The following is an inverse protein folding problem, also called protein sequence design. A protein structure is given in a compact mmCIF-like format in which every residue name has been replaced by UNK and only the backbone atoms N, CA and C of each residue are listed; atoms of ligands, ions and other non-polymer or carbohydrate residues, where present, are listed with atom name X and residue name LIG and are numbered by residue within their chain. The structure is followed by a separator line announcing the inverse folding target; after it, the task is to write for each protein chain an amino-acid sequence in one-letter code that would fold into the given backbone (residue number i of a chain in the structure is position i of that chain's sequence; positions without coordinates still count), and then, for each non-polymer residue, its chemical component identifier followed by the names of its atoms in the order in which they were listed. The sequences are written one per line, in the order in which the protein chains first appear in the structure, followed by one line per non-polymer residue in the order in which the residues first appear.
data_IF_263071703628
#
_entry.id   IF_263071703628
#
_cell.length_a   1.000
_cell.length_b   1.000
_cell.length_c   1.000
_cell.angle_alpha   90.00
_cell.angle_beta   90.00
_cell.angle_gamma   90.00
#
_symmetry.space_group_name_H-M   'P 1'
#
loop_
_entity.id
_entity.type
_entity.pdbx_description
1 polymer ?
#
# COMPACT_ATOMS: atom_id res chain seq x y z
N UNK A 1 37.27 -0.55 -16.47
CA UNK A 1 35.70 -0.58 -16.45
C UNK A 1 35.11 -0.53 -15.25
N UNK A 2 34.64 0.24 -14.98
CA UNK A 2 33.78 0.36 -13.31
C UNK A 2 32.50 -0.27 -14.11
N UNK A 3 32.41 -1.78 -13.31
CA UNK A 3 30.67 -2.13 -13.47
C UNK A 3 29.75 -1.75 -12.96
N UNK A 4 29.26 -0.94 -13.60
CA UNK A 4 27.57 -0.67 -13.08
C UNK A 4 27.33 -1.72 -12.42
N UNK A 5 27.01 -1.14 -10.63
CA UNK A 5 26.16 -1.96 -9.69
C UNK A 5 25.29 -2.18 -10.23
N UNK A 6 24.27 -3.33 -10.10
CA UNK A 6 22.62 -3.29 -10.31
C UNK A 6 22.20 -2.38 -9.06
N UNK A 7 20.76 -1.98 -9.92
CA UNK A 7 20.07 -1.02 -9.14
C UNK A 7 19.04 -1.76 -7.46
N UNK A 8 19.27 -2.86 -8.19
CA UNK A 8 18.77 -3.21 -6.75
C UNK A 8 19.76 -3.52 -5.14
N UNK A 9 21.04 -2.69 -5.28
CA UNK A 9 21.35 -2.73 -4.40
C UNK A 9 21.13 -1.36 -3.33
N UNK A 10 20.58 -0.43 -4.01
CA UNK A 10 20.14 0.34 -3.26
C UNK A 10 18.97 0.10 -1.83
N UNK A 11 18.15 -1.34 -2.44
CA UNK A 11 17.55 -1.83 -1.40
C UNK A 11 18.39 -2.37 -0.43
N UNK A 12 19.26 -3.03 -1.04
CA UNK A 12 19.96 -4.34 -0.52
C UNK A 12 20.75 -3.18 0.85
N UNK A 13 21.36 -2.33 0.23
CA UNK A 13 22.19 -1.90 0.95
C UNK A 13 21.45 -0.58 2.52
N UNK A 14 20.25 -0.61 1.88
CA UNK A 14 19.18 0.36 2.70
C UNK A 14 19.05 -0.67 3.99
N UNK A 15 18.40 -1.70 3.51
CA UNK A 15 18.52 -3.22 4.45
C UNK A 15 19.67 -3.16 5.48
N UNK A 16 20.78 -3.05 4.45
CA UNK A 16 21.64 -3.34 5.33
C UNK A 16 21.92 -2.38 6.47
N UNK A 17 22.18 -1.13 6.05
CA UNK A 17 21.78 0.37 6.22
C UNK A 17 21.00 0.31 8.16
N UNK A 18 19.81 0.16 7.46
CA UNK A 18 18.91 -0.01 8.50
C UNK A 18 19.10 -1.00 9.76
N UNK A 19 19.91 -2.15 9.32
CA UNK A 19 19.93 -3.47 10.61
C UNK A 19 21.31 -3.24 11.23
N UNK A 20 22.30 -2.47 10.69
CA UNK A 20 23.52 -1.95 10.90
C UNK A 20 23.45 -1.02 12.06
N UNK A 21 23.05 0.49 12.21
CA UNK A 21 22.52 1.75 12.25
C UNK A 21 21.11 1.88 12.52
N UNK A 22 20.58 1.57 12.43
CA UNK A 22 18.81 1.94 12.78
C UNK A 22 18.85 2.35 14.28
N UNK A 23 18.06 2.96 14.40
CA UNK A 23 17.31 3.14 16.40
C UNK A 23 16.13 2.70 16.23
N UNK A 24 16.44 1.53 17.54
CA UNK A 24 15.19 0.24 18.03
C UNK A 24 14.05 1.69 18.57
N UNK A 25 13.22 1.11 18.61
CA UNK A 25 11.81 1.63 18.71
C UNK A 25 10.50 0.50 18.72
N UNK A 26 10.06 0.89 19.71
CA UNK A 26 8.44 0.34 19.95
C UNK A 26 7.02 0.87 18.73
N UNK A 27 6.49 -0.24 17.97
CA UNK A 27 5.43 0.15 17.15
C UNK A 27 4.27 -0.01 17.60
N UNK A 28 3.13 0.31 17.17
CA UNK A 28 1.95 0.31 17.20
C UNK A 28 1.72 -1.41 17.61
N UNK A 29 2.44 -2.01 16.86
CA UNK A 29 1.76 -3.50 16.30
C UNK A 29 2.72 -4.17 18.10
N UNK A 30 2.97 -3.35 18.82
CA UNK A 30 4.57 -4.44 19.92
C UNK A 30 5.49 -5.07 19.52
N UNK A 31 5.51 -5.40 17.99
CA UNK A 31 6.82 -6.05 17.65
C UNK A 31 8.17 -5.40 17.68
N UNK A 32 8.21 -4.35 17.74
CA UNK A 32 9.29 -3.33 17.75
C UNK A 32 9.99 -3.42 16.10
N UNK A 33 10.81 -2.05 15.79
CA UNK A 33 11.59 -1.89 15.02
C UNK A 33 12.68 -1.34 14.87
N UNK A 34 13.64 -1.56 14.08
CA UNK A 34 14.80 -0.98 13.77
C UNK A 34 14.64 -0.28 12.89
N UNK A 35 14.64 1.42 12.91
CA UNK A 35 14.36 2.87 11.91
C UNK A 35 15.53 4.06 11.58
N UNK A 36 15.25 3.75 9.84
CA UNK A 36 16.36 5.36 9.86
C UNK A 36 15.19 6.27 9.45
N UNK A 37 15.73 7.30 9.41
CA UNK A 37 14.30 8.13 8.68
C UNK A 37 15.03 8.98 7.55
N UNK A 38 14.52 9.51 6.49
CA UNK A 38 14.69 10.43 5.59
C UNK A 38 15.53 9.34 4.46
N UNK A 39 15.00 8.34 4.08
CA UNK A 39 15.98 7.54 2.90
C UNK A 39 15.48 7.84 1.72
N UNK A 40 16.42 7.55 0.33
CA UNK A 40 15.86 8.00 -0.82
C UNK A 40 16.43 6.83 -1.58
N UNK A 41 15.60 6.53 -2.59
CA UNK A 41 16.12 5.39 -3.53
C UNK A 41 15.96 5.90 -5.25
N UNK A 42 16.01 6.02 -6.22
CA UNK A 42 15.83 6.20 -7.33
C UNK A 42 16.15 5.11 -8.37
N UNK A 43 15.18 4.39 -9.62
CA UNK A 43 15.70 3.90 -10.63
C UNK A 43 14.95 4.39 -11.70
N UNK A 44 16.00 3.90 -12.96
CA UNK A 44 16.09 4.19 -14.47
C UNK A 44 14.72 3.35 -15.08
N UNK A 45 13.46 4.17 -15.22
CA UNK A 45 12.51 2.89 -15.96
C UNK A 45 12.43 3.60 -17.17
N UNK A 46 13.37 3.99 -18.25
CA UNK A 46 13.54 3.38 -19.41
C UNK A 46 13.98 2.23 -20.16
N UNK A 47 14.72 1.90 -19.51
CA UNK A 47 15.14 0.52 -19.96
C UNK A 47 15.21 -0.87 -18.74
N UNK A 48 14.50 -0.72 -17.67
CA UNK A 48 14.40 -1.83 -16.33
C UNK A 48 12.94 -1.05 -16.25
N UNK A 49 12.43 -2.20 -15.41
CA UNK A 49 11.64 -2.24 -14.31
C UNK A 49 11.85 -2.54 -13.01
N UNK A 50 12.16 -1.78 -11.84
CA UNK A 50 12.03 -2.64 -10.54
C UNK A 50 11.79 -3.40 -9.73
N UNK A 51 11.52 -4.31 -10.45
CA UNK A 51 10.65 -5.78 -9.76
C UNK A 51 12.10 -5.89 -8.54
N UNK A 52 11.97 -6.52 -7.58
CA UNK A 52 13.12 -6.93 -6.92
C UNK A 52 12.97 -8.56 -7.37
N UNK A 53 14.31 -8.90 -7.21
CA UNK A 53 14.98 -10.28 -7.45
C UNK A 53 15.54 -10.95 -6.74
N UNK A 54 16.03 -10.27 -5.47
CA UNK A 54 16.38 -11.23 -4.42
C UNK A 54 15.27 -11.68 -4.00
N UNK A 55 14.03 -11.84 -3.64
CA UNK A 55 13.07 -12.25 -3.70
C UNK A 55 12.35 -12.32 -4.46
N UNK A 56 11.05 -13.36 -4.73
CA UNK A 56 9.76 -12.96 -5.58
C UNK A 56 8.86 -12.46 -5.21
N UNK A 57 8.35 -10.96 -5.74
CA UNK A 57 6.96 -10.14 -5.81
C UNK A 57 5.93 -10.66 -6.30
N UNK A 58 4.73 -10.59 -5.15
CA UNK A 58 3.57 -11.02 -5.38
C UNK A 58 3.09 -9.88 -6.64
N UNK A 59 3.38 -10.10 -7.84
CA UNK A 59 3.12 -9.11 -8.77
C UNK A 59 1.73 -8.70 -9.20
N UNK A 60 1.32 -10.22 -8.98
CA UNK A 60 -0.43 -10.06 -9.76
C UNK A 60 -1.04 -8.96 -8.77
N UNK A 61 -0.94 -9.37 -7.45
CA UNK A 61 -1.41 -8.28 -6.57
C UNK A 61 -0.94 -6.92 -6.54
N UNK A 62 0.18 -6.66 -6.85
CA UNK A 62 0.75 -5.47 -7.38
C UNK A 62 -0.04 -4.32 -8.46
N UNK A 63 -0.56 -5.29 -8.89
CA UNK A 63 -1.46 -4.72 -10.59
C UNK A 63 -2.62 -4.56 -10.04
N UNK A 64 -3.26 -5.69 -9.68
CA UNK A 64 -4.79 -5.61 -9.41
C UNK A 64 -5.19 -4.69 -8.22
N UNK A 65 -3.91 -4.47 -7.41
CA UNK A 65 -4.39 -3.18 -5.95
C UNK A 65 -4.48 -2.17 -7.05
N UNK A 66 -3.22 -1.95 -7.76
CA UNK A 66 -3.29 -0.53 -8.80
C UNK A 66 -4.61 -0.17 -9.51
N UNK A 67 -5.11 -1.14 -10.13
CA UNK A 67 -6.21 -0.97 -11.20
C UNK A 67 -7.37 -0.99 -9.74
N UNK A 68 -7.35 -1.51 -8.98
CA UNK A 68 -8.54 -1.27 -7.63
C UNK A 68 -8.57 0.13 -7.16
N UNK A 69 -7.30 1.04 -7.16
CA UNK A 69 -7.26 2.07 -6.78
C UNK A 69 -7.82 3.31 -7.79
N UNK A 70 -7.18 3.20 -8.92
CA UNK A 70 -7.69 3.33 -10.33
C UNK A 70 -8.79 3.67 -10.64
N UNK A 71 -9.45 2.30 -10.36
CA UNK A 71 -11.58 2.32 -10.09
C UNK A 71 -11.73 3.03 -9.08
N UNK A 72 -11.43 3.96 -8.47
CA UNK A 72 -11.71 4.48 -6.94
C UNK A 72 -12.65 3.44 -6.06
N UNK A 73 -12.09 2.26 -6.14
CA UNK A 73 -12.73 1.05 -4.90
C UNK A 73 -12.32 1.26 -3.78
N UNK A 74 -13.02 1.26 -2.96
CA UNK A 74 -12.84 1.05 -1.19
C UNK A 74 -13.54 -0.37 -0.62
N UNK A 75 -14.18 -1.78 -1.67
CA UNK A 75 -14.32 -3.07 -0.92
C UNK A 75 -12.77 -3.47 -1.38
N UNK A 76 -12.89 -3.95 -0.06
CA UNK A 76 -11.31 -5.28 0.08
C UNK A 76 -12.20 -6.34 -0.71
N UNK A 77 -13.49 -6.66 -0.83
CA UNK A 77 -13.62 -7.86 -1.44
C UNK A 77 -13.67 -7.89 -2.66
N UNK A 78 -13.42 -6.98 -3.85
CA UNK A 78 -13.20 -6.83 -4.64
C UNK A 78 -11.67 -7.56 -5.33
N UNK A 79 -10.67 -7.79 -4.66
CA UNK A 79 -9.45 -7.94 -4.45
C UNK A 79 -9.31 -9.22 -3.99
N UNK A 80 -10.37 -10.03 -2.95
CA UNK A 80 -10.65 -11.38 -2.16
C UNK A 80 -10.95 -12.56 -3.44
N UNK A 81 -12.23 -12.26 -4.07
CA UNK A 81 -12.72 -12.27 -5.04
C UNK A 81 -11.97 -12.87 -6.45
N UNK A 82 -10.59 -12.26 -6.77
CA UNK A 82 -9.46 -12.28 -7.07
C UNK A 82 -8.69 -13.20 -6.48
N UNK A 83 -8.68 -13.61 -5.45
CA UNK A 83 -7.69 -14.13 -4.33
C UNK A 83 -6.74 -13.56 -4.08
N UNK A 84 -7.05 -12.14 -3.80
CA UNK A 84 -5.65 -11.25 -3.78
C UNK A 84 -6.29 -10.84 -2.08
N UNK A 85 -5.76 -11.35 -1.07
CA UNK A 85 -5.70 -11.01 0.46
C UNK A 85 -5.06 -10.41 1.29
N UNK A 86 -4.36 -9.14 0.23
CA UNK A 86 -3.46 -8.15 1.13
C UNK A 86 -4.08 -6.92 2.05
N UNK A 87 -5.61 -6.98 2.32
CA UNK A 87 -6.18 -5.62 2.88
C UNK A 87 -6.79 -6.94 3.62
N UNK A 88 -7.20 -7.81 3.77
CA UNK A 88 -8.15 -8.86 4.90
C UNK A 88 -7.87 -8.21 6.19
N UNK A 89 -6.46 -8.13 6.66
CA UNK A 89 -6.46 -7.96 8.08
C UNK A 89 -6.64 -6.50 8.94
N UNK A 90 -6.59 -5.52 7.59
CA UNK A 90 -7.32 -4.38 8.13
C UNK A 90 -8.99 -4.04 7.41
N UNK A 91 -9.48 -5.10 6.77
CA UNK A 91 -10.85 -5.36 6.39
C UNK A 91 -11.99 -5.82 7.26
N UNK A 92 -11.02 -6.83 8.16
CA UNK A 92 -12.09 -7.74 9.06
C UNK A 92 -12.96 -6.99 10.37
N UNK A 93 -14.02 -7.52 10.80
CA UNK A 93 -14.68 -6.95 11.79
C UNK A 93 -14.24 -6.42 12.81
N UNK A 94 -13.20 -7.82 13.29
CA UNK A 94 -12.29 -7.40 14.39
C UNK A 94 -11.35 -6.19 14.30
N UNK A 95 -11.01 -5.68 13.10
CA UNK A 95 -9.46 -4.77 13.06
C UNK A 95 -10.80 -3.30 12.83
N UNK A 96 -11.96 -3.41 12.05
CA UNK A 96 -12.71 -2.62 12.27
C UNK A 96 -13.10 -1.83 13.39
N UNK A 97 -13.61 -3.00 14.25
CA UNK A 97 -13.74 -2.28 15.74
C UNK A 97 -12.61 -1.87 16.84
N UNK A 98 -12.03 -2.17 16.39
CA UNK A 98 -10.33 -2.17 17.38
C UNK A 98 -9.86 -0.68 16.92
N UNK A 99 -10.53 -0.31 15.81
CA UNK A 99 -10.22 1.23 15.35
C UNK A 99 -11.50 1.96 15.65
N UNK A 100 -12.54 1.93 16.11
CA UNK A 100 -13.64 2.01 16.37
C UNK A 100 -14.85 2.42 15.27
N UNK A 101 -14.42 2.22 13.79
CA UNK A 101 -15.08 1.97 12.96
C UNK A 101 -16.74 0.76 13.05
N UNK A 102 -17.10 1.24 14.44
CA UNK A 102 -18.38 -0.02 14.46
C UNK A 102 -19.11 0.07 13.12
N UNK A 103 -19.54 0.78 12.65
CA UNK A 103 -20.70 1.09 11.45
C UNK A 103 -20.06 0.45 10.29
N UNK A 104 -19.33 0.52 10.04
CA UNK A 104 -18.76 0.20 8.96
C UNK A 104 -18.99 -1.43 8.41
N UNK A 105 -19.23 -1.62 7.32
CA UNK A 105 -19.27 -3.40 6.86
C UNK A 105 -18.22 -3.95 6.76
N UNK A 106 -17.87 -4.72 6.92
CA UNK A 106 -17.00 -5.70 6.89
C UNK A 106 -16.27 -5.94 5.20
N UNK A 107 -15.02 -5.78 4.78
CA UNK A 107 -14.64 -5.04 3.92
C UNK A 107 -14.43 -3.55 3.60
N UNK A 108 -15.23 -2.88 4.24
CA UNK A 108 -15.41 -1.65 3.96
C UNK A 108 -14.00 -0.85 4.24
N UNK A 109 -12.87 -0.53 3.79
CA UNK A 109 -11.78 0.13 4.03
C UNK A 109 -12.02 1.86 4.40
N UNK A 110 -13.15 2.06 3.40
CA UNK A 110 -13.78 3.81 3.71
C UNK A 110 -12.65 4.34 3.03
N UNK A 111 -12.33 5.89 2.95
CA UNK A 111 -12.48 6.72 1.72
C UNK A 111 -10.71 6.55 1.60
N UNK A 112 -10.34 5.46 1.65
CA UNK A 112 -8.97 5.13 1.70
C UNK A 112 -7.97 5.82 -0.10
N UNK A 113 -7.41 5.39 -0.65
CA UNK A 113 -5.89 6.00 -1.73
C UNK A 113 -7.08 6.04 -2.84
N UNK A 114 -7.60 4.86 -3.38
CA UNK A 114 -8.49 4.89 -4.64
C UNK A 114 -9.51 5.64 -4.20
N UNK A 115 -10.47 5.73 -3.81
CA UNK A 115 -11.07 6.98 -3.00
C UNK A 115 -10.45 8.69 -3.44
N UNK A 116 -9.70 8.60 -2.37
CA UNK A 116 -8.49 10.25 -2.59
C UNK A 116 -8.29 10.47 -3.75
N UNK A 117 -7.94 9.55 -4.97
CA UNK A 117 -7.47 9.57 -6.24
C UNK A 117 -8.74 10.15 -7.43
N UNK A 118 -9.68 9.89 -6.88
CA UNK A 118 -11.31 10.07 -7.98
C UNK A 118 -11.89 10.84 -7.53
N UNK A 119 -12.23 10.80 -5.97
CA UNK A 119 -13.23 11.98 -5.58
C UNK A 119 -12.62 12.74 -4.13
N UNK A 120 -11.26 13.20 -4.31
CA UNK A 120 -11.32 13.95 -3.09
C UNK A 120 -11.81 15.25 -2.76
N UNK A 121 -12.20 15.31 -1.25
CA UNK A 121 -12.90 15.64 -0.50
C UNK A 121 -14.64 15.43 -0.13
N UNK A 122 -14.81 14.29 -1.68
CA UNK A 122 -16.20 13.82 -1.35
C UNK A 122 -16.53 13.35 -0.13
N UNK A 123 -17.88 13.55 0.60
CA UNK A 123 -18.11 12.72 1.55
C UNK A 123 -18.39 11.73 1.50
N UNK A 124 -17.44 10.69 2.25
CA UNK A 124 -18.12 9.10 2.08
C UNK A 124 -19.13 9.19 3.14
N UNK A 125 -19.90 7.81 2.62
CA UNK A 125 -20.55 7.54 3.02
C UNK A 125 -20.75 5.90 3.27
N UNK A 126 -20.61 4.97 2.33
CA UNK A 126 -20.16 3.40 2.40
C UNK A 126 -19.31 2.77 1.00
N UNK A 127 -18.94 1.60 0.88
CA UNK A 127 -17.94 1.21 -0.04
C UNK A 127 -19.32 0.90 -1.17
N UNK A 128 -20.61 1.20 -1.49
CA UNK A 128 -20.95 0.70 -2.61
C UNK A 128 -22.00 1.69 -3.25
N UNK A 129 -22.04 2.94 -2.62
CA UNK A 129 -22.36 4.04 -2.80
C UNK A 129 -21.35 4.72 -3.95
N UNK A 130 -22.22 5.18 -5.62
CA UNK A 130 -21.83 5.91 -6.54
C UNK A 130 -20.96 7.14 -6.63
N UNK A 131 -20.06 7.45 -6.69
CA UNK A 131 -19.59 9.13 -6.59
C UNK A 131 -19.16 9.69 -7.36
N UNK A 132 -19.25 9.08 -8.98
CA UNK A 132 -19.28 9.76 -10.02
C UNK A 132 -19.52 11.11 -9.74
N UNK A 133 -18.84 12.03 -10.55
CA UNK A 133 -19.17 13.58 -10.33
C UNK A 133 -18.89 14.43 -8.55
N UNK A 134 -18.87 13.34 -7.51
CA UNK A 134 -18.33 13.91 -6.60
C UNK A 134 -16.92 13.96 -5.96
N UNK A 135 -16.31 15.36 -5.45
CA UNK A 135 -15.39 15.95 -5.08
C UNK A 135 -14.28 16.16 -6.31
N UNK A 136 -12.84 16.07 -6.33
CA UNK A 136 -12.22 16.37 -7.07
C UNK A 136 -11.47 15.18 -7.63
N UNK A 137 -11.29 15.41 -8.99
CA UNK A 137 -10.12 13.94 -9.79
C UNK A 137 -8.95 14.77 -9.28
N UNK A 138 -8.28 13.76 -8.85
CA UNK A 138 -6.75 13.85 -8.72
C UNK A 138 -6.01 13.56 -9.73
N UNK A 139 -6.56 12.12 -10.47
CA UNK A 139 -6.19 10.97 -11.74
C UNK A 139 -6.64 10.81 -12.69
#
# INVERSE_FOLDING_TARGET
MISERHEEYLYLKLVQDIIAEGTTKGDRTGTGTLSKFGCQMRFNLRGNFPLLTTKKVFWRGVVEELLWFISGSTNAKVLQEKGIHIWDGNASREYLDGVGLTEREEGDLGPVYGFQWRHFGARYTDMHHDYSGQGLINF
#
